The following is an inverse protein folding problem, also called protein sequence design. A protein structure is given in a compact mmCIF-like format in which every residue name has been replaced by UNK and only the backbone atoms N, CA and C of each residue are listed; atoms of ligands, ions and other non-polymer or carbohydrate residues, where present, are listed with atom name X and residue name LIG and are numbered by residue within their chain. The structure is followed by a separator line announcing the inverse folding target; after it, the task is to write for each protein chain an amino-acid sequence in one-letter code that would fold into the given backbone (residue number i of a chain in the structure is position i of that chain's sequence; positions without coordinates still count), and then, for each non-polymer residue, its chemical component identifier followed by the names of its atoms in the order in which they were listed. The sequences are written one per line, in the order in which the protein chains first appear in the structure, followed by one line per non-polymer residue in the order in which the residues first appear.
data_IF_179381656463
#
_entry.id   IF_179381656463
#
_cell.length_a   1.000
_cell.length_b   1.000
_cell.length_c   1.000
_cell.angle_alpha   90.00
_cell.angle_beta   90.00
_cell.angle_gamma   90.00
#
_symmetry.space_group_name_H-M   'P 1'
#
loop_
_entity.id
_entity.type
_entity.pdbx_description
1 polymer ?
#
# COMPACT_ATOMS: atom_id res chain seq x y z
N UNK A 1 -33.00 7.90 -14.41
CA UNK A 1 -33.08 8.60 -15.25
C UNK A 1 -33.59 7.95 -16.33
N UNK A 2 -35.05 7.15 -16.45
CA UNK A 2 -35.69 6.96 -17.49
C UNK A 2 -36.85 8.42 -17.64
N UNK A 3 -37.23 8.68 -16.53
CA UNK A 3 -38.10 9.51 -16.75
C UNK A 3 -37.90 11.11 -16.72
N UNK A 4 -36.59 11.61 -16.61
CA UNK A 4 -36.01 12.65 -17.02
C UNK A 4 -35.70 12.48 -18.59
N UNK A 5 -35.48 11.60 -19.05
CA UNK A 5 -34.84 11.87 -20.62
C UNK A 5 -37.03 11.37 -21.06
N UNK A 6 -37.96 11.28 -20.77
CA UNK A 6 -39.18 11.19 -21.63
C UNK A 6 -39.75 12.30 -21.28
N UNK A 7 -39.29 13.18 -19.97
CA UNK A 7 -39.92 14.80 -19.94
C UNK A 7 -39.51 15.44 -20.83
N UNK A 8 -37.84 15.55 -20.88
CA UNK A 8 -37.04 16.19 -22.07
C UNK A 8 -37.45 15.73 -23.19
N UNK A 9 -37.83 14.61 -23.90
CA UNK A 9 -38.05 14.56 -25.42
C UNK A 9 -39.65 14.96 -25.66
N UNK A 10 -40.45 15.15 -24.60
CA UNK A 10 -41.80 15.53 -24.61
C UNK A 10 -41.95 17.40 -24.42
N UNK A 11 -40.79 17.92 -24.02
CA UNK A 11 -40.64 19.48 -24.07
C UNK A 11 -39.90 19.80 -25.27
N UNK A 12 -39.10 18.84 -25.94
CA UNK A 12 -38.51 19.69 -27.21
C UNK A 12 -39.35 19.10 -28.41
N UNK A 13 -40.63 18.03 -28.39
CA UNK A 13 -41.47 18.04 -29.06
C UNK A 13 -42.12 18.82 -29.41
N UNK A 14 -42.85 19.74 -28.06
CA UNK A 14 -43.95 21.01 -27.90
C UNK A 14 -42.78 22.36 -28.61
N UNK A 15 -41.90 22.07 -28.14
CA UNK A 15 -40.81 23.36 -28.32
C UNK A 15 -40.93 23.38 -29.94
N UNK A 16 -40.57 22.16 -30.50
CA UNK A 16 -40.87 22.21 -32.59
C UNK A 16 -41.93 22.11 -33.24
N UNK A 17 -43.17 21.85 -32.18
CA UNK A 17 -44.46 21.93 -32.11
C UNK A 17 -44.64 23.69 -32.78
N UNK A 18 -44.47 24.43 -31.61
CA UNK A 18 -44.38 25.72 -31.52
C UNK A 18 -43.66 26.87 -32.78
N UNK A 19 -42.31 26.40 -32.51
CA UNK A 19 -41.90 27.26 -34.03
C UNK A 19 -42.42 26.86 -35.46
N UNK A 20 -43.29 25.35 -35.91
CA UNK A 20 -43.72 25.16 -36.95
C UNK A 20 -45.10 26.13 -37.34
N UNK A 21 -45.57 25.77 -36.09
CA UNK A 21 -47.38 26.35 -35.86
C UNK A 21 -46.61 28.32 -35.97
N UNK A 22 -45.54 28.91 -35.50
CA UNK A 22 -45.21 30.25 -35.89
C UNK A 22 -44.86 30.55 -37.21
N UNK A 23 -44.19 29.81 -37.75
CA UNK A 23 -43.35 29.63 -38.98
C UNK A 23 -44.67 29.24 -40.06
N UNK A 24 -45.19 28.55 -39.80
CA UNK A 24 -46.73 28.20 -40.15
C UNK A 24 -47.71 29.59 -40.36
N UNK A 25 -47.83 30.01 -39.25
CA UNK A 25 -49.06 31.75 -39.54
C UNK A 25 -47.92 32.94 -40.29
N UNK A 26 -46.37 32.99 -40.22
CA UNK A 26 -45.26 34.05 -40.66
C UNK A 26 -45.62 33.86 -42.14
N UNK A 27 -45.54 32.92 -42.89
CA UNK A 27 -45.84 32.27 -44.06
C UNK A 27 -47.09 32.87 -44.53
N UNK A 28 -48.22 32.44 -43.55
CA UNK A 28 -49.72 32.89 -44.32
C UNK A 28 -50.00 34.33 -44.57
N UNK A 29 -49.29 34.81 -43.25
CA UNK A 29 -49.25 36.20 -42.79
C UNK A 29 -48.43 37.11 -44.27
N UNK A 30 -47.73 36.46 -44.71
CA UNK A 30 -46.99 36.70 -46.29
C UNK A 30 -47.41 36.37 -47.74
N UNK A 31 -48.50 36.03 -47.01
CA UNK A 31 -49.33 35.98 -48.61
C UNK A 31 -49.75 34.79 -49.49
N UNK A 32 -49.15 33.25 -48.42
CA UNK A 32 -49.07 32.02 -48.70
C UNK A 32 -50.42 31.24 -48.42
N UNK A 33 -51.27 30.31 -49.75
CA UNK A 33 -52.16 29.75 -48.49
C UNK A 33 -51.97 28.70 -47.75
N UNK A 34 -52.07 28.37 -46.84
CA UNK A 34 -52.10 27.41 -45.46
C UNK A 34 -51.57 26.10 -46.06
N UNK A 35 -51.91 25.73 -47.10
CA UNK A 35 -51.40 24.67 -47.98
C UNK A 35 -49.80 24.55 -48.16
N UNK A 36 -49.43 25.64 -48.35
CA UNK A 36 -47.89 25.98 -49.10
C UNK A 36 -47.17 26.41 -48.04
N UNK A 37 -47.57 27.28 -47.05
CA UNK A 37 -47.12 27.51 -46.04
C UNK A 37 -46.90 26.65 -44.88
N UNK A 38 -47.61 25.29 -44.66
CA UNK A 38 -47.48 24.24 -43.57
C UNK A 38 -45.95 23.78 -44.43
N UNK A 39 -46.18 23.48 -45.85
CA UNK A 39 -45.27 22.51 -47.05
C UNK A 39 -43.64 23.49 -46.29
N UNK A 40 -43.68 24.48 -46.40
CA UNK A 40 -42.21 25.63 -46.54
C UNK A 40 -42.17 25.51 -45.24
N UNK A 41 -42.81 25.60 -44.26
CA UNK A 41 -42.13 25.63 -42.89
C UNK A 41 -41.48 24.70 -42.57
N UNK A 42 -42.18 23.06 -42.99
CA UNK A 42 -41.82 21.65 -42.63
C UNK A 42 -39.99 21.37 -43.64
N UNK A 43 -40.28 21.91 -44.99
CA UNK A 43 -38.83 22.13 -45.21
C UNK A 43 -37.78 22.73 -44.52
N UNK A 44 -38.02 24.13 -44.02
CA UNK A 44 -37.60 25.31 -43.76
C UNK A 44 -36.93 24.50 -42.38
N UNK A 45 -37.02 23.51 -41.40
CA UNK A 45 -36.57 23.21 -40.46
C UNK A 45 -36.09 21.86 -40.21
N UNK A 46 -35.83 21.70 -41.97
CA UNK A 46 -35.69 20.01 -41.92
C UNK A 46 -36.28 19.25 -41.62
N UNK A 47 -36.08 17.73 -42.10
CA UNK A 47 -37.00 16.70 -41.47
C UNK A 47 -37.00 16.68 -39.39
N UNK A 48 -38.18 16.81 -39.43
CA UNK A 48 -38.10 16.88 -37.81
C UNK A 48 -37.57 15.54 -36.75
N UNK A 49 -37.04 14.54 -37.74
CA UNK A 49 -36.95 13.12 -36.74
C UNK A 49 -34.85 13.63 -36.93
N UNK A 50 -34.30 14.39 -38.18
CA UNK A 50 -33.36 14.95 -38.24
C UNK A 50 -32.86 15.95 -37.11
N UNK A 51 -33.33 16.24 -36.76
CA UNK A 51 -33.17 17.43 -35.68
C UNK A 51 -33.44 16.72 -34.44
N UNK A 52 -34.33 16.20 -34.13
CA UNK A 52 -34.27 14.92 -32.74
C UNK A 52 -33.34 14.10 -32.82
N UNK A 53 -32.76 13.32 -33.68
CA UNK A 53 -31.13 12.64 -33.64
C UNK A 53 -29.89 13.19 -33.59
N UNK A 54 -30.02 14.41 -33.88
CA UNK A 54 -29.21 15.37 -33.73
C UNK A 54 -28.91 16.21 -32.39
N UNK A 55 -30.15 16.20 -31.90
CA UNK A 55 -30.43 16.64 -30.71
C UNK A 55 -30.03 15.91 -29.68
N UNK A 56 -30.57 14.78 -29.64
CA UNK A 56 -30.33 13.24 -28.98
C UNK A 56 -28.69 12.60 -28.61
N UNK A 57 -27.79 13.02 -30.46
CA UNK A 57 -26.42 12.60 -30.13
C UNK A 57 -25.39 13.45 -29.23
N UNK A 58 -26.10 14.93 -29.64
CA UNK A 58 -25.43 16.19 -28.73
C UNK A 58 -25.64 15.59 -27.11
N UNK A 59 -26.90 15.13 -26.82
CA UNK A 59 -27.81 15.17 -24.95
C UNK A 59 -27.10 13.38 -24.83
N UNK A 60 -26.81 12.75 -25.23
CA UNK A 60 -26.86 11.73 -24.94
C UNK A 60 -25.34 11.53 -24.15
N UNK A 61 -24.91 10.88 -23.54
CA UNK A 61 -23.56 9.94 -23.12
C UNK A 61 -23.53 8.85 -23.75
N UNK A 62 -22.97 9.65 -25.96
CA UNK A 62 -23.27 8.32 -26.61
C UNK A 62 -21.86 7.59 -26.07
N UNK A 63 -21.00 7.58 -25.05
CA UNK A 63 -20.25 6.56 -24.46
C UNK A 63 -20.76 5.63 -23.58
N UNK A 64 -22.34 5.92 -22.85
CA UNK A 64 -22.31 4.55 -21.81
C UNK A 64 -22.75 3.77 -22.66
N UNK A 65 -24.07 4.34 -23.36
CA UNK A 65 -24.92 3.56 -24.48
C UNK A 65 -23.65 2.55 -25.52
N UNK A 66 -22.84 3.04 -26.11
CA UNK A 66 -22.07 2.22 -26.99
C UNK A 66 -21.00 1.13 -26.31
N UNK A 67 -20.54 1.95 -25.11
CA UNK A 67 -19.93 1.09 -24.27
C UNK A 67 -20.48 -0.05 -23.53
N UNK A 68 -22.19 -0.25 -22.87
CA UNK A 68 -23.06 -0.94 -22.75
C UNK A 68 -22.67 -2.21 -23.81
N UNK A 69 -23.42 -1.64 -25.27
CA UNK A 69 -23.51 -2.50 -26.61
C UNK A 69 -21.91 -3.39 -27.01
N UNK A 70 -21.10 -2.93 -26.51
CA UNK A 70 -19.48 -3.26 -26.69
C UNK A 70 -19.23 -4.09 -25.63
N UNK A 71 -19.84 -4.06 -24.69
CA UNK A 71 -19.26 -5.04 -23.38
C UNK A 71 -20.17 -6.32 -23.81
N UNK A 72 -21.81 -6.10 -24.42
CA UNK A 72 -22.76 -6.75 -24.43
C UNK A 72 -21.89 -7.73 -25.82
N UNK A 73 -21.32 -7.15 -26.75
CA UNK A 73 -21.16 -8.18 -27.98
C UNK A 73 -19.29 -8.52 -27.62
N UNK A 74 -18.67 -8.32 -26.64
CA UNK A 74 -17.32 -8.92 -26.00
C UNK A 74 -18.22 -10.03 -25.24
N UNK A 75 -19.13 -10.34 -24.45
CA UNK A 75 -19.44 -10.99 -23.56
C UNK A 75 -19.46 -12.34 -24.63
N UNK A 76 -20.55 -11.76 -25.30
CA UNK A 76 -21.16 -12.97 -26.46
C UNK A 76 -20.09 -13.93 -27.47
N UNK A 77 -19.07 -12.73 -27.38
CA UNK A 77 -17.81 -13.19 -28.33
C UNK A 77 -16.88 -14.16 -27.35
N UNK A 78 -16.46 -13.68 -26.43
CA UNK A 78 -16.46 -14.78 -25.46
C UNK A 78 -17.27 -16.33 -25.12
N UNK A 79 -18.28 -15.78 -25.06
CA UNK A 79 -18.97 -17.29 -24.94
C UNK A 79 -18.88 -18.02 -26.07
N UNK A 80 -18.13 -17.65 -27.53
CA UNK A 80 -18.63 -18.19 -29.11
C UNK A 80 -17.57 -19.07 -28.92
N UNK A 81 -16.14 -18.74 -28.61
CA UNK A 81 -15.01 -18.96 -28.58
C UNK A 81 -14.35 -19.27 -27.42
N UNK A 82 -14.76 -20.38 -26.38
CA UNK A 82 -14.24 -20.68 -25.20
C UNK A 82 -12.69 -20.57 -24.89
N UNK A 83 -12.34 -21.91 -26.10
CA UNK A 83 -10.45 -22.50 -26.33
C UNK A 83 -10.19 -20.95 -26.21
N UNK A 84 -10.43 -19.71 -27.03
CA UNK A 84 -9.22 -18.67 -27.58
C UNK A 84 -9.69 -17.83 -25.89
N UNK A 85 -10.53 -18.23 -25.34
CA UNK A 85 -11.22 -17.00 -24.32
C UNK A 85 -10.24 -17.83 -22.86
N UNK A 86 -10.08 -18.91 -22.90
CA UNK A 86 -9.41 -19.74 -22.14
C UNK A 86 -7.81 -19.31 -22.22
N UNK A 87 -7.66 -19.48 -23.24
CA UNK A 87 -5.94 -18.92 -23.66
C UNK A 87 -6.02 -17.52 -23.40
N UNK A 88 -6.51 -16.47 -23.63
CA UNK A 88 -6.43 -15.14 -23.64
C UNK A 88 -6.27 -14.87 -21.87
N UNK A 89 -7.48 -15.46 -20.96
CA UNK A 89 -7.95 -15.62 -19.32
C UNK A 89 -6.24 -16.03 -19.05
N UNK A 90 -5.84 -17.16 -18.99
CA UNK A 90 -4.44 -17.94 -18.60
C UNK A 90 -3.77 -17.13 -18.77
N UNK A 91 -2.90 -16.65 -19.88
CA UNK A 91 -2.13 -15.95 -20.94
C UNK A 91 -2.15 -13.91 -19.19
N UNK A 92 -3.27 -13.92 -19.47
CA UNK A 92 -3.21 -12.52 -18.77
C UNK A 92 -3.27 -12.86 -17.34
N UNK A 93 -4.00 -13.46 -16.91
CA UNK A 93 -3.73 -14.19 -15.42
C UNK A 93 -2.46 -14.42 -14.89
N UNK A 94 -1.69 -15.01 -15.57
CA UNK A 94 -0.38 -15.42 -15.31
C UNK A 94 1.13 -13.89 -15.55
N UNK A 95 0.70 -13.42 -16.34
CA UNK A 95 0.97 -11.85 -16.87
C UNK A 95 0.85 -11.06 -15.79
N UNK A 96 -0.22 -10.97 -15.57
CA UNK A 96 -0.95 -10.11 -14.30
C UNK A 96 -0.12 -10.47 -12.71
N UNK A 97 -0.58 -11.62 -12.51
CA UNK A 97 -0.20 -12.60 -11.38
C UNK A 97 1.35 -12.57 -10.80
N UNK A 98 1.65 -13.06 -11.89
CA UNK A 98 3.42 -12.85 -11.44
C UNK A 98 4.23 -11.44 -11.45
N UNK A 99 3.52 -10.49 -12.43
CA UNK A 99 4.55 -9.27 -11.86
C UNK A 99 3.61 -8.62 -10.51
N UNK A 100 2.38 -8.98 -9.87
CA UNK A 100 1.83 -8.29 -9.08
C UNK A 100 2.29 -9.01 -7.92
N UNK A 101 2.53 -10.01 -7.58
CA UNK A 101 3.43 -11.02 -7.01
C UNK A 101 4.89 -10.59 -6.73
N UNK A 102 5.50 -10.18 -7.35
CA UNK A 102 6.64 -9.72 -7.97
C UNK A 102 6.66 -8.09 -6.97
N UNK A 103 5.66 -7.49 -8.08
CA UNK A 103 5.63 -6.47 -6.98
C UNK A 103 5.47 -6.45 -5.71
N UNK A 104 4.58 -6.99 -5.05
CA UNK A 104 4.31 -7.58 -3.73
C UNK A 104 5.32 -7.49 -3.19
N UNK A 105 6.41 -8.04 -3.24
CA UNK A 105 7.33 -8.64 -2.70
C UNK A 105 8.55 -7.56 -2.37
N UNK A 106 8.50 -6.89 -3.68
CA UNK A 106 9.52 -5.81 -4.08
C UNK A 106 9.74 -4.51 -3.04
N UNK A 107 7.81 -4.30 -3.23
CA UNK A 107 7.16 -3.60 -1.98
C UNK A 107 7.31 -3.77 -0.39
N UNK A 108 7.16 -5.06 -0.32
CA UNK A 108 7.56 -4.98 1.10
C UNK A 108 8.95 -5.42 1.54
N UNK A 109 9.61 -5.65 0.81
CA UNK A 109 11.02 -5.67 1.10
C UNK A 109 11.61 -4.41 0.92
N UNK A 110 11.86 -3.26 -0.18
CA UNK A 110 12.29 -2.46 -0.68
C UNK A 110 11.64 -1.24 -0.46
N UNK A 111 10.32 -1.19 -0.67
CA UNK A 111 9.31 -0.03 -0.59
C UNK A 111 8.81 0.41 0.82
N UNK A 112 8.54 -0.50 1.78
CA UNK A 112 7.93 -0.27 3.03
C UNK A 112 9.06 0.80 3.59
N UNK A 113 8.79 1.87 4.23
CA UNK A 113 10.01 2.52 4.89
C UNK A 113 10.07 2.10 6.18
N UNK A 114 11.17 1.96 6.92
CA UNK A 114 11.51 1.58 8.17
C UNK A 114 10.52 1.90 9.35
N UNK A 115 10.30 0.76 9.99
CA UNK A 115 9.68 1.65 11.64
C UNK A 115 9.97 2.28 12.26
N UNK A 116 11.63 2.64 12.61
CA UNK A 116 12.21 3.77 13.26
C UNK A 116 11.04 5.18 13.36
N UNK A 117 11.62 6.19 14.35
CA UNK A 117 11.21 7.09 14.66
C UNK A 117 12.38 8.49 13.99
N UNK A 118 12.37 8.72 13.03
CA UNK A 118 13.29 9.45 12.23
C UNK A 118 14.23 8.74 11.38
N UNK A 119 14.01 7.73 10.33
CA UNK A 119 14.59 6.93 9.72
C UNK A 119 15.82 7.79 8.85
N UNK A 120 15.98 9.03 8.65
CA UNK A 120 16.82 9.52 7.90
C UNK A 120 17.43 10.51 8.01
N UNK A 121 17.28 10.70 10.27
CA UNK A 121 18.83 10.85 10.84
C UNK A 121 19.29 9.72 11.46
N UNK A 122 19.13 8.05 11.28
CA UNK A 122 19.74 7.26 11.84
C UNK A 122 21.19 7.00 10.94
N UNK A 123 22.17 6.70 10.88
CA UNK A 123 23.12 6.02 10.27
C UNK A 123 23.82 4.92 10.82
N UNK A 124 24.28 3.79 10.29
CA UNK A 124 25.11 2.99 10.69
C UNK A 124 26.59 2.98 10.49
N UNK A 125 26.77 2.43 11.61
CA UNK A 125 28.62 2.95 11.56
C UNK A 125 29.29 1.24 11.24
N UNK A 126 30.39 1.71 9.93
CA UNK A 126 30.59 0.40 9.83
C UNK A 126 32.37 0.75 9.67
N UNK A 127 32.93 -0.54 10.36
CA UNK A 127 34.43 -0.30 10.27
C UNK A 127 34.94 -0.51 9.22
N UNK A 128 35.91 0.35 8.39
CA UNK A 128 36.34 0.48 6.70
C UNK A 128 37.99 0.02 7.67
N UNK A 129 38.90 -1.11 6.87
CA UNK A 129 40.03 -1.29 6.89
C UNK A 129 40.73 -1.09 5.51
N UNK A 130 41.29 0.02 5.38
CA UNK A 130 42.02 0.43 3.63
C UNK A 130 43.14 -0.06 3.79
N UNK A 131 43.97 -0.49 4.90
CA UNK A 131 45.14 -1.48 4.32
C UNK A 131 45.03 -2.86 3.97
N UNK A 132 43.72 -3.18 4.47
CA UNK A 132 43.74 -4.67 3.91
C UNK A 132 42.96 -4.81 3.20
N UNK A 133 42.24 -3.56 2.16
CA UNK A 133 40.93 -3.73 1.93
C UNK A 133 39.82 -4.39 1.96
N UNK A 134 39.90 -4.79 3.49
CA UNK A 134 38.14 -5.29 3.93
C UNK A 134 37.61 -4.15 4.43
N UNK A 135 36.33 -4.18 4.07
CA UNK A 135 35.09 -3.70 4.72
C UNK A 135 34.30 -4.91 5.75
N UNK A 136 34.45 -4.39 7.17
CA UNK A 136 34.05 -5.03 8.36
C UNK A 136 32.76 -4.62 8.85
N UNK A 137 31.45 -5.11 8.79
CA UNK A 137 30.53 -4.59 9.50
C UNK A 137 30.68 -5.10 10.80
N UNK A 138 31.63 -5.52 11.60
CA UNK A 138 31.83 -5.57 12.99
C UNK A 138 32.74 -5.00 13.49
N UNK A 139 32.73 -4.09 14.51
CA UNK A 139 33.08 -3.21 15.36
C UNK A 139 33.04 -4.10 16.38
N UNK A 140 34.10 -4.06 17.47
CA UNK A 140 34.43 -4.29 18.69
C UNK A 140 33.42 -3.68 19.80
N UNK A 141 33.34 -4.20 20.83
CA UNK A 141 31.58 -3.59 21.82
C UNK A 141 32.78 -2.30 22.37
N UNK A 142 34.39 -2.62 22.47
CA UNK A 142 34.86 -1.91 23.30
C UNK A 142 35.24 -0.21 22.49
N UNK A 143 35.01 -0.50 21.30
CA UNK A 143 35.18 0.34 19.69
C UNK A 143 33.88 1.46 19.84
N UNK A 144 32.89 0.48 19.98
CA UNK A 144 31.92 1.27 19.99
C UNK A 144 31.20 1.74 21.62
N UNK A 145 31.75 1.39 22.49
CA UNK A 145 31.75 2.34 23.71
C UNK A 145 32.59 3.60 23.91
N UNK A 146 33.95 3.17 22.94
CA UNK A 146 34.50 4.43 23.51
C UNK A 146 33.87 5.72 21.98
N UNK A 147 33.66 5.01 21.22
CA UNK A 147 32.94 5.85 20.24
C UNK A 147 31.78 6.83 20.52
N UNK A 148 30.68 5.88 21.76
CA UNK A 148 29.46 6.56 22.50
C UNK A 148 29.74 7.32 23.48
N UNK A 149 31.20 6.98 24.59
CA UNK A 149 31.40 7.92 25.34
C UNK A 149 32.16 9.38 25.01
N UNK A 150 32.97 9.26 23.62
CA UNK A 150 34.00 10.08 23.19
C UNK A 150 33.94 10.88 22.16
N UNK A 151 33.03 10.56 21.00
CA UNK A 151 33.13 11.10 19.69
C UNK A 151 32.20 12.56 19.87
N UNK A 152 30.92 13.12 20.88
CA UNK A 152 30.02 14.16 20.93
C UNK A 152 29.35 14.23 19.84
N UNK A 153 29.51 13.49 18.61
CA UNK A 153 28.78 13.72 17.20
C UNK A 153 27.57 13.32 16.94
N UNK A 154 27.39 12.36 18.23
CA UNK A 154 25.69 11.57 18.15
C UNK A 154 25.24 11.79 19.21
N UNK A 155 23.53 12.10 19.44
CA UNK A 155 22.74 12.55 20.17
C UNK A 155 22.52 11.28 21.07
N UNK A 156 22.64 9.95 20.23
CA UNK A 156 22.83 8.65 20.86
C UNK A 156 23.40 7.73 19.95
N UNK A 157 24.07 6.78 20.63
CA UNK A 157 24.51 5.71 19.44
C UNK A 157 24.59 4.06 20.69
N UNK A 158 23.84 3.28 19.64
CA UNK A 158 23.55 2.07 20.18
C UNK A 158 24.02 0.89 19.14
N UNK A 159 24.75 -0.25 20.32
CA UNK A 159 25.91 -1.17 19.94
C UNK A 159 24.66 -2.30 19.38
N UNK A 160 24.75 -3.31 18.46
CA UNK A 160 24.74 -4.36 18.64
C UNK A 160 25.43 -5.15 17.90
N UNK A 161 24.52 -6.81 18.15
CA UNK A 161 25.76 -7.81 17.57
C UNK A 161 24.62 -8.64 17.42
N UNK A 162 24.85 -9.43 15.89
CA UNK A 162 23.76 -10.31 15.34
C UNK A 162 24.19 -11.60 16.21
N UNK A 163 23.22 -12.35 16.51
CA UNK A 163 23.75 -13.37 17.21
C UNK A 163 22.32 -14.61 17.43
N UNK A 164 23.08 -15.98 17.73
CA UNK A 164 21.58 -16.99 17.51
C UNK A 164 20.88 -17.51 18.54
N UNK A 165 19.93 -17.76 18.57
CA UNK A 165 19.32 -18.32 19.59
C UNK A 165 18.57 -19.40 19.95
N UNK A 166 18.78 -20.37 20.61
CA UNK A 166 17.63 -21.42 20.51
C UNK A 166 16.52 -21.54 21.37
N UNK A 167 15.66 -22.16 20.45
CA UNK A 167 13.88 -22.18 21.21
C UNK A 167 13.82 -23.28 20.63
N UNK A 168 13.31 -24.35 21.78
CA UNK A 168 12.28 -25.32 21.42
C UNK A 168 12.77 -26.26 20.46
N UNK A 169 14.54 -26.49 19.93
CA UNK A 169 15.06 -26.89 19.00
C UNK A 169 15.55 -26.38 18.24
N UNK A 170 14.75 -25.32 17.68
CA UNK A 170 14.85 -24.44 16.66
C UNK A 170 15.85 -23.26 16.50
N UNK A 171 16.71 -22.75 15.75
CA UNK A 171 17.74 -21.60 16.03
C UNK A 171 16.79 -20.73 15.56
N UNK A 172 16.73 -19.54 15.65
CA UNK A 172 16.61 -18.22 15.68
C UNK A 172 17.45 -17.09 15.58
N UNK A 173 17.10 -16.00 15.02
CA UNK A 173 18.13 -14.93 14.80
C UNK A 173 18.11 -14.06 14.99
N UNK A 174 18.43 -13.30 16.05
CA UNK A 174 18.21 -11.64 16.96
C UNK A 174 19.53 -10.96 17.18
N UNK A 175 19.53 -10.24 17.73
CA UNK A 175 20.66 -8.93 17.43
C UNK A 175 20.45 -8.95 19.43
N UNK A 176 21.54 -9.39 19.76
CA UNK A 176 22.39 -8.93 21.24
C UNK A 176 22.51 -6.81 20.75
N UNK A 177 21.67 -6.54 21.58
CA UNK A 177 21.49 -4.81 22.02
C UNK A 177 22.09 -4.31 23.08
N UNK A 178 22.48 -2.89 23.04
CA UNK A 178 22.67 -2.18 24.42
C UNK A 178 21.26 -1.34 25.26
N UNK A 179 21.95 -0.75 26.08
CA UNK A 179 20.40 0.18 27.02
C UNK A 179 19.85 1.35 25.78
N UNK A 180 20.89 1.58 25.35
CA UNK A 180 20.16 2.64 24.51
C UNK A 180 19.68 2.38 23.09
N UNK A 181 19.09 1.33 23.16
CA UNK A 181 18.66 0.99 21.66
C UNK A 181 17.42 1.23 21.82
N UNK A 182 16.63 1.37 22.06
CA UNK A 182 15.32 1.67 22.20
C UNK A 182 15.00 3.43 21.90
N UNK A 183 15.71 4.48 22.75
CA UNK A 183 16.10 5.27 22.76
C UNK A 183 16.38 5.93 21.59
N UNK A 184 17.95 5.38 21.03
CA UNK A 184 18.97 5.36 19.37
C UNK A 184 17.51 5.18 18.34
N UNK A 185 16.57 4.18 17.78
CA UNK A 185 15.84 3.54 17.00
C UNK A 185 14.74 4.12 17.18
N UNK A 186 14.13 5.20 18.50
CA UNK A 186 13.02 5.76 18.37
C UNK A 186 11.40 4.85 18.82
N UNK A 187 11.84 3.86 19.24
CA UNK A 187 10.94 2.85 18.96
C UNK A 187 10.90 1.99 20.14
N UNK A 188 9.50 2.23 20.83
CA UNK A 188 8.80 1.64 21.91
C UNK A 188 7.84 0.14 22.05
N UNK A 189 8.37 -1.23 22.87
CA UNK A 189 7.78 -2.01 22.33
C UNK A 189 6.11 -1.93 22.54
N UNK A 190 5.37 -2.71 22.09
CA UNK A 190 3.91 -2.49 21.87
C UNK A 190 3.33 -3.09 23.21
N UNK A 191 4.11 -4.27 24.06
CA UNK A 191 3.75 -4.83 25.24
C UNK A 191 5.07 -4.71 26.45
N UNK A 192 4.79 -4.47 26.97
CA UNK A 192 6.14 -4.15 28.03
C UNK A 192 6.55 -3.41 28.25
N UNK A 193 8.11 -3.22 28.15
CA UNK A 193 9.20 -2.26 28.15
C UNK A 193 10.24 -1.89 27.25
N UNK A 194 10.57 -1.45 27.62
CA UNK A 194 12.54 -1.69 26.78
C UNK A 194 13.40 -1.91 27.77
N UNK A 195 14.49 -2.13 27.60
CA UNK A 195 15.47 -2.32 28.25
C UNK A 195 16.30 -1.50 29.17
N UNK A 196 16.52 -1.69 30.17
CA UNK A 196 17.06 -0.57 31.66
C UNK A 196 18.65 -0.98 31.98
N UNK A 197 19.08 0.12 32.12
CA UNK A 197 20.82 -0.75 32.73
C UNK A 197 20.99 -1.23 33.39
N UNK A 198 19.63 -1.60 34.09
CA UNK A 198 19.68 -2.67 35.49
C UNK A 198 20.00 -4.07 34.56
N UNK A 199 19.47 -4.02 33.80
CA UNK A 199 19.55 -5.32 32.87
C UNK A 199 20.82 -5.91 32.17
N UNK A 200 21.73 -4.62 32.01
CA UNK A 200 22.98 -5.19 31.30
C UNK A 200 23.93 -5.17 32.84
N UNK A 201 24.01 -4.90 33.94
CA UNK A 201 24.37 -5.04 34.96
C UNK A 201 24.51 -6.37 35.36
N UNK A 202 23.41 -6.87 35.30
CA UNK A 202 23.26 -8.87 36.14
C UNK A 202 23.58 -9.43 34.98
N UNK A 203 23.59 -9.07 33.53
CA UNK A 203 24.56 -9.72 32.50
C UNK A 203 26.23 -9.62 32.59
N UNK A 204 26.29 -8.56 32.88
CA UNK A 204 28.00 -8.04 33.46
C UNK A 204 28.77 -9.26 34.71
N UNK A 205 28.04 -9.04 35.61
CA UNK A 205 27.98 -10.22 36.49
C UNK A 205 27.88 -11.46 36.69
N UNK A 206 26.89 -11.79 35.88
CA UNK A 206 26.58 -12.73 35.65
C UNK A 206 25.58 -13.85 36.59
N UNK A 207 25.25 -12.87 37.06
CA UNK A 207 24.16 -13.47 38.61
C UNK A 207 22.63 -13.23 38.49
N UNK A 208 22.18 -12.48 36.96
CA UNK A 208 20.66 -12.43 37.05
C UNK A 208 20.43 -13.09 35.36
N UNK A 209 19.31 -13.17 35.74
CA UNK A 209 18.92 -13.38 34.53
C UNK A 209 18.99 -12.62 32.90
N UNK A 210 18.64 -13.01 32.06
CA UNK A 210 19.16 -12.29 30.65
C UNK A 210 17.34 -11.43 31.04
N UNK A 211 17.49 -11.01 29.65
CA UNK A 211 16.76 -9.97 29.31
C UNK A 211 16.24 -10.13 28.15
N UNK A 212 14.82 -10.27 27.30
CA UNK A 212 14.94 -10.31 26.02
C UNK A 212 13.20 -9.55 25.32
N UNK A 213 13.20 -8.70 24.49
CA UNK A 213 12.32 -8.02 24.02
C UNK A 213 12.13 -8.87 22.37
N UNK A 214 10.69 -9.68 22.37
CA UNK A 214 10.38 -10.42 21.37
C UNK A 214 9.79 -9.62 20.13
N UNK A 215 10.03 -10.37 18.99
CA UNK A 215 9.87 -9.33 17.45
C UNK A 215 8.13 -9.85 17.29
N UNK A 216 7.18 -8.92 17.27
CA UNK A 216 5.83 -9.24 17.05
C UNK A 216 5.16 -10.67 16.24
N UNK A 217 6.02 -10.54 15.36
CA UNK A 217 5.69 -12.12 14.27
C UNK A 217 6.67 -13.62 15.58
N UNK A 218 7.38 -13.24 16.14
CA UNK A 218 7.60 -14.85 16.84
C UNK A 218 6.94 -14.54 18.39
N UNK A 219 6.67 -13.93 18.97
CA UNK A 219 5.24 -13.31 19.80
C UNK A 219 3.63 -14.02 19.65
N UNK A 220 3.22 -13.92 17.88
CA UNK A 220 2.54 -14.29 17.27
C UNK A 220 2.64 -15.55 17.26
N UNK A 221 3.77 -15.74 16.28
CA UNK A 221 3.48 -17.69 15.95
C UNK A 221 3.65 -18.26 16.99
N UNK A 222 4.49 -18.37 17.58
CA UNK A 222 4.74 -18.93 19.05
C UNK A 222 4.51 -19.02 20.30
N UNK A 223 3.72 -17.83 20.72
CA UNK A 223 3.07 -17.91 21.92
C UNK A 223 1.30 -17.41 21.51
N UNK A 224 1.14 -17.34 20.45
CA UNK A 224 -0.49 -17.26 19.90
C UNK A 224 -0.91 -15.79 20.45
N UNK A 225 0.14 -14.90 20.24
CA UNK A 225 -0.21 -13.44 20.88
C UNK A 225 -0.81 -13.19 22.56
N UNK A 226 -0.33 -14.20 23.30
CA UNK A 226 -0.74 -13.95 24.67
C UNK A 226 0.08 -12.96 25.23
N UNK A 227 -0.55 -11.83 25.63
CA UNK A 227 -0.52 -10.64 26.41
C UNK A 227 0.47 -11.50 27.58
N UNK A 228 0.14 -12.37 28.52
CA UNK A 228 0.69 -12.56 29.50
C UNK A 228 1.85 -13.15 29.41
N UNK A 229 2.49 -13.01 28.26
CA UNK A 229 4.02 -13.44 28.16
C UNK A 229 4.99 -12.57 28.69
N UNK A 230 4.73 -11.54 28.76
CA UNK A 230 5.95 -10.56 29.13
C UNK A 230 6.05 -10.89 31.07
N UNK A 231 7.42 -10.94 31.37
CA UNK A 231 7.74 -11.51 32.62
C UNK A 231 7.73 -12.86 32.91
N UNK A 232 7.72 -13.34 31.89
CA UNK A 232 7.68 -15.03 31.97
C UNK A 232 9.07 -15.34 31.86
N UNK A 233 9.59 -16.16 32.14
CA UNK A 233 10.84 -16.88 31.55
C UNK A 233 10.97 -18.26 31.07
N UNK A 234 11.92 -18.27 30.12
CA UNK A 234 11.98 -19.24 29.34
C UNK A 234 13.90 -19.42 29.31
N UNK A 235 14.04 -20.76 28.66
CA UNK A 235 15.41 -21.12 28.00
C UNK A 235 15.75 -20.82 26.72
N UNK A 236 15.95 -19.64 26.33
CA UNK A 236 16.04 -19.01 25.32
C UNK A 236 17.37 -18.84 24.23
N UNK A 237 18.33 -19.45 24.86
CA UNK A 237 19.78 -19.44 24.41
C UNK A 237 20.51 -20.83 24.38
N UNK A 238 19.59 -21.72 25.01
CA UNK A 238 20.51 -22.91 25.55
C UNK A 238 21.52 -23.23 26.11
N UNK A 239 21.79 -22.45 27.09
CA UNK A 239 22.90 -21.93 27.97
C UNK A 239 22.25 -22.40 29.05
N UNK A 240 20.94 -22.92 29.17
CA UNK A 240 20.65 -22.79 30.54
C UNK A 240 20.27 -21.93 31.49
N UNK A 241 20.60 -20.51 30.77
CA UNK A 241 20.03 -19.71 31.67
C UNK A 241 19.19 -19.00 31.59
N UNK A 242 18.06 -18.84 32.38
CA UNK A 242 16.91 -18.35 32.41
C UNK A 242 16.79 -16.98 31.90
N UNK A 243 15.82 -17.06 30.84
CA UNK A 243 15.64 -15.76 29.98
C UNK A 243 14.36 -15.14 30.26
N UNK A 244 13.98 -13.68 31.07
CA UNK A 244 12.95 -13.59 31.34
C UNK A 244 12.36 -12.01 29.59
N UNK A 245 11.19 -12.43 29.08
CA UNK A 245 10.61 -11.67 27.97
C UNK A 245 9.87 -10.24 28.94
N UNK A 246 10.53 -9.18 28.57
CA UNK A 246 10.56 -7.45 29.39
C UNK A 246 9.59 -7.02 28.07
N UNK A 247 9.26 -7.42 27.27
CA UNK A 247 8.53 -6.89 26.15
C UNK A 247 8.35 -7.15 24.82
N UNK A 248 7.58 -6.80 24.08
CA UNK A 248 7.37 -7.06 22.63
C UNK A 248 7.07 -5.84 21.43
N UNK A 249 7.90 -5.90 20.63
CA UNK A 249 7.87 -5.01 19.61
C UNK A 249 6.80 -5.19 18.59
N UNK A 250 6.90 -3.44 18.24
CA UNK A 250 5.57 -3.43 17.50
C UNK A 250 5.21 -3.90 16.45
N UNK A 251 4.66 -4.39 15.54
CA UNK A 251 3.62 -5.08 14.06
C UNK A 251 4.72 -4.72 13.59
N UNK A 252 5.09 -5.47 12.45
CA UNK A 252 6.44 -4.54 11.45
C UNK A 252 7.46 -4.40 11.36
N UNK A 253 8.06 -3.99 13.13
CA UNK A 253 9.23 -3.83 13.46
C UNK A 253 10.31 -5.08 12.80
N UNK A 254 11.19 -4.62 12.79
CA UNK A 254 12.44 -5.51 11.82
C UNK A 254 13.63 -4.88 11.59
N UNK A 255 15.20 -5.70 12.18
CA UNK A 255 15.77 -4.69 11.65
C UNK A 255 16.18 -4.58 10.31
N UNK A 256 16.10 -3.23 9.85
CA UNK A 256 16.75 -2.58 8.47
C UNK A 256 17.73 -2.15 8.33
N UNK A 257 18.74 -3.39 7.85
CA UNK A 257 20.08 -2.98 7.09
C UNK A 257 20.55 -1.89 6.08
N UNK A 258 18.84 -1.43 5.55
CA UNK A 258 18.86 -0.27 4.51
C UNK A 258 18.76 0.99 4.93
N UNK A 259 19.56 1.42 5.93
CA UNK A 259 20.00 2.41 6.43
C UNK A 259 21.31 2.90 6.04
N UNK A 260 21.10 4.12 4.68
CA UNK A 260 22.17 3.95 4.23
C UNK A 260 23.74 4.15 4.59
N UNK A 261 24.45 3.68 4.25
CA UNK A 261 25.69 3.26 4.88
C UNK A 261 26.95 4.38 4.53
N UNK A 262 27.40 5.41 5.24
CA UNK A 262 27.97 6.29 4.83
C UNK A 262 29.55 5.71 5.53
#
# INVERSE_FOLDING_TARGET
ALFRKRRLDADLDDELRFHLEMEEQDNVRSGMSAKEARRQARLRLGGLEQVKEEYRDRRGIPFIDSLLQDLRFAFRSFRRDPGFTATVLVTLTLGIGVGTAIFAVVNAILLQPPTYKDPEKLVFLERINDKKGMRTEKISRGDCYDWRDNSGLFDSLSCFYHDSYRFENEIYWGEQVDEAFCSTIGVHPFLGRCFHSDDFRAKATHDGPEVVILQHSFWKSRFGADPGVVGRTYDLAGSGRPTTIVGVMPPGFGFDYRIEKY
#
